data_IF_250364157447
#
_entry.id   IF_250364157447
#
_cell.length_a   1.000
_cell.length_b   1.000
_cell.length_c   1.000
_cell.angle_alpha   90.00
_cell.angle_beta   90.00
_cell.angle_gamma   90.00
#
_symmetry.space_group_name_H-M   'P 1'
#
loop_
_entity.id
_entity.type
_entity.pdbx_description
1 polymer ?
#
# COMPACT_ATOMS: atom_id res chain seq x y z
N UNK A 1 52.19 -1.63 61.30
CA UNK A 1 51.99 -0.79 60.35
C UNK A 1 50.89 -0.15 60.48
N UNK A 2 50.42 1.15 59.84
CA UNK A 2 49.06 2.06 60.18
C UNK A 2 49.20 1.89 58.75
N UNK A 3 47.37 1.75 58.56
CA UNK A 3 46.62 1.71 57.22
C UNK A 3 46.76 2.86 56.80
N UNK A 4 46.97 3.40 54.80
CA UNK A 4 46.54 4.58 54.52
C UNK A 4 45.28 5.43 54.86
N UNK A 5 45.29 6.89 54.98
CA UNK A 5 44.59 7.34 55.47
C UNK A 5 43.27 7.43 53.95
N UNK A 6 42.15 7.00 54.47
CA UNK A 6 41.11 7.09 53.12
C UNK A 6 40.21 8.30 52.85
N UNK A 7 41.03 8.76 51.41
CA UNK A 7 40.36 9.39 50.45
C UNK A 7 39.11 8.94 50.30
N UNK A 8 38.29 9.72 50.70
CA UNK A 8 36.72 9.97 50.40
C UNK A 8 36.62 11.20 49.02
N UNK A 9 36.37 10.92 47.70
CA UNK A 9 35.89 11.86 46.89
C UNK A 9 36.29 12.29 45.20
N UNK A 10 37.48 10.91 44.95
CA UNK A 10 38.12 10.57 43.70
C UNK A 10 37.08 9.71 42.95
N UNK A 11 36.74 8.54 43.43
CA UNK A 11 36.25 7.68 42.65
C UNK A 11 34.73 7.82 42.36
N UNK A 12 34.12 7.94 43.53
CA UNK A 12 32.75 8.95 43.04
C UNK A 12 32.55 9.66 42.37
N UNK A 13 33.08 10.56 41.86
CA UNK A 13 32.77 11.74 41.32
C UNK A 13 33.05 10.85 39.57
N UNK A 14 33.78 10.15 38.91
CA UNK A 14 34.09 9.83 38.32
C UNK A 14 33.53 8.90 37.28
N UNK A 15 32.52 8.11 38.40
CA UNK A 15 31.34 7.05 38.29
C UNK A 15 30.32 7.77 37.81
N UNK A 16 30.04 8.88 38.74
CA UNK A 16 29.20 9.41 38.91
C UNK A 16 28.95 10.62 37.05
N UNK A 17 29.97 11.10 36.94
CA UNK A 17 30.43 12.07 35.95
C UNK A 17 30.27 11.15 34.70
N UNK A 18 29.82 9.83 34.89
CA UNK A 18 30.23 8.78 33.63
C UNK A 18 28.63 8.08 33.14
N UNK A 19 28.13 8.24 34.59
CA UNK A 19 26.38 8.20 34.81
C UNK A 19 25.36 9.19 34.28
N UNK A 20 25.76 10.21 34.64
CA UNK A 20 25.49 11.55 34.25
C UNK A 20 25.59 11.75 32.29
N UNK A 21 26.55 11.38 32.10
CA UNK A 21 27.20 11.81 30.50
C UNK A 21 26.05 10.61 29.89
N UNK A 22 26.25 8.98 30.42
CA UNK A 22 25.45 8.11 29.90
C UNK A 22 24.15 8.37 30.18
N UNK A 23 22.97 9.17 31.10
CA UNK A 23 21.77 9.66 31.25
C UNK A 23 22.01 10.50 30.05
N UNK A 24 22.69 11.90 30.28
CA UNK A 24 22.64 12.58 29.33
C UNK A 24 22.53 12.13 27.68
N UNK A 25 23.50 11.42 27.09
CA UNK A 25 23.64 10.78 26.09
C UNK A 25 22.21 9.93 25.48
N UNK A 26 21.71 9.39 26.75
CA UNK A 26 20.44 8.48 26.05
C UNK A 26 19.36 9.36 26.12
N UNK A 27 19.61 10.76 26.93
CA UNK A 27 18.18 11.35 26.90
C UNK A 27 18.18 12.75 25.91
N UNK A 28 19.27 12.87 25.06
CA UNK A 28 19.66 13.20 23.79
C UNK A 28 19.74 12.67 22.75
N UNK A 29 19.54 11.27 22.79
CA UNK A 29 19.21 10.01 22.29
C UNK A 29 18.19 9.31 21.94
N UNK A 30 16.90 9.71 23.09
CA UNK A 30 15.75 10.18 23.34
C UNK A 30 14.78 11.74 22.46
N UNK A 31 15.48 12.38 22.58
CA UNK A 31 15.01 13.86 22.20
C UNK A 31 14.98 13.40 20.40
N UNK A 32 15.39 12.47 20.03
CA UNK A 32 15.98 12.97 18.88
C UNK A 32 15.09 12.20 17.82
N UNK A 33 14.27 11.02 18.69
CA UNK A 33 13.52 9.63 17.69
C UNK A 33 11.81 10.11 17.61
N UNK A 34 11.83 10.67 16.52
CA UNK A 34 9.95 11.32 16.31
C UNK A 34 10.06 10.17 14.87
N UNK A 35 8.32 9.68 15.10
CA UNK A 35 7.77 9.12 14.36
C UNK A 35 7.61 10.55 13.17
N UNK A 36 7.81 10.07 11.77
CA UNK A 36 7.25 11.02 10.47
C UNK A 36 6.44 10.43 9.29
N UNK A 37 4.85 11.08 9.33
CA UNK A 37 4.65 10.82 8.28
C UNK A 37 4.51 11.55 6.94
N UNK A 38 5.44 11.15 5.91
CA UNK A 38 5.50 12.13 5.13
C UNK A 38 4.41 11.94 3.62
N UNK A 39 3.99 12.31 3.31
CA UNK A 39 2.73 12.16 1.83
C UNK A 39 3.79 12.98 1.15
N UNK A 40 4.10 11.84 0.15
CA UNK A 40 5.18 12.84 -1.56
C UNK A 40 4.37 12.95 -2.52
N UNK A 41 2.76 12.03 -2.64
CA UNK A 41 1.73 12.59 -3.32
C UNK A 41 0.32 11.69 -2.89
N UNK A 42 -1.05 11.69 -3.48
CA UNK A 42 -2.42 11.24 -3.19
C UNK A 42 -2.82 12.29 -1.66
N UNK A 43 -2.34 13.08 -1.44
CA UNK A 43 -3.07 14.09 -0.95
C UNK A 43 -3.72 15.27 -1.46
N UNK A 44 -4.98 15.57 -1.71
CA UNK A 44 -5.90 16.76 -2.02
C UNK A 44 -5.54 16.41 -3.44
N UNK A 45 -5.37 14.95 -4.12
CA UNK A 45 -5.42 14.49 -5.55
C UNK A 45 -5.74 13.36 -5.52
N UNK A 46 -6.72 12.72 -7.18
CA UNK A 46 -6.45 11.42 -7.14
C UNK A 46 -5.06 10.78 -8.40
N UNK A 47 -4.31 9.76 -7.75
CA UNK A 47 -2.79 9.58 -8.34
C UNK A 47 -1.90 9.90 -7.76
N UNK A 48 -0.56 9.12 -8.35
CA UNK A 48 0.82 9.00 -7.38
C UNK A 48 0.61 8.84 -6.10
N UNK A 49 -0.24 8.08 -5.64
CA UNK A 49 -0.12 7.58 -4.37
C UNK A 49 1.57 7.13 -4.06
N UNK A 50 2.04 8.04 -2.83
CA UNK A 50 3.75 7.53 -2.11
C UNK A 50 3.09 8.31 -0.54
N UNK A 51 3.53 7.15 0.24
CA UNK A 51 3.77 7.71 1.55
C UNK A 51 4.84 7.40 2.33
N UNK A 52 5.53 7.91 3.16
CA UNK A 52 6.70 8.00 4.19
C UNK A 52 6.28 7.82 5.48
N UNK A 53 7.05 6.28 6.02
CA UNK A 53 6.79 6.60 6.82
C UNK A 53 8.37 6.51 7.79
N UNK A 54 8.85 7.10 8.50
CA UNK A 54 10.33 7.21 9.35
C UNK A 54 10.17 7.41 10.62
N UNK A 55 10.98 6.16 10.83
CA UNK A 55 11.68 6.10 12.52
C UNK A 55 12.76 6.25 12.38
N UNK A 56 13.59 6.83 13.54
CA UNK A 56 14.72 7.06 13.81
C UNK A 56 15.80 6.72 11.97
N UNK A 57 16.40 5.44 12.14
CA UNK A 57 17.15 5.23 10.34
C UNK A 57 16.54 4.52 9.93
N UNK A 58 15.35 4.20 10.05
CA UNK A 58 14.23 3.21 9.45
C UNK A 58 13.84 3.92 8.73
N UNK A 59 13.15 3.81 6.87
CA UNK A 59 12.18 3.87 6.43
C UNK A 59 11.07 2.90 5.91
N UNK A 60 10.33 2.63 5.52
CA UNK A 60 9.25 2.37 4.69
C UNK A 60 8.44 2.96 3.95
N UNK A 61 7.94 2.95 2.77
CA UNK A 61 7.66 2.89 1.86
C UNK A 61 6.05 2.46 1.44
N UNK A 62 4.92 3.36 1.35
CA UNK A 62 3.84 2.79 0.99
C UNK A 62 3.14 3.13 -0.22
N UNK A 63 3.28 2.31 -1.46
CA UNK A 63 2.78 2.75 -2.81
C UNK A 63 3.67 3.59 -3.43
N UNK A 64 3.54 3.35 -4.44
CA UNK A 64 4.33 4.51 -5.41
C UNK A 64 3.96 4.45 -7.06
N UNK A 65 2.48 4.90 -6.93
CA UNK A 65 1.92 5.28 -7.98
C UNK A 65 2.19 6.12 -8.94
N UNK A 66 1.89 6.50 -10.43
CA UNK A 66 1.25 7.13 -11.28
C UNK A 66 0.39 8.42 -11.00
N UNK A 67 -0.03 9.24 -12.05
CA UNK A 67 -1.10 9.89 -11.99
C UNK A 67 -0.92 10.67 -13.63
N UNK A 68 -2.02 10.34 -14.37
CA UNK A 68 -2.30 10.93 -15.60
C UNK A 68 -2.32 12.29 -15.91
N UNK A 69 -1.71 13.09 -16.82
CA UNK A 69 -1.78 14.48 -16.86
C UNK A 69 -3.16 15.13 -16.94
N UNK A 70 -3.41 16.08 -16.59
CA UNK A 70 -4.62 16.85 -17.31
C UNK A 70 -4.36 17.26 -18.64
N UNK A 71 -5.30 17.10 -19.53
CA UNK A 71 -5.58 17.72 -20.66
C UNK A 71 -4.71 19.13 -21.47
N UNK A 72 -4.20 19.86 -20.42
CA UNK A 72 -3.34 20.75 -20.69
C UNK A 72 -2.39 20.78 -20.29
N UNK A 73 -1.91 19.82 -19.84
CA UNK A 73 -0.45 19.51 -19.61
C UNK A 73 0.15 18.41 -21.36
N UNK A 74 0.21 19.09 -22.19
CA UNK A 74 0.30 18.87 -23.33
C UNK A 74 2.41 18.12 -23.40
N UNK A 75 2.57 16.59 -23.93
CA UNK A 75 3.79 16.63 -24.13
C UNK A 75 3.96 15.21 -22.60
N UNK A 76 3.30 15.19 -21.30
CA UNK A 76 3.73 14.46 -20.74
C UNK A 76 2.41 13.37 -20.50
N UNK A 77 3.85 12.04 -20.67
CA UNK A 77 3.00 11.06 -20.52
C UNK A 77 2.41 10.62 -18.99
N UNK A 78 3.09 10.71 -18.18
CA UNK A 78 2.88 10.21 -16.85
C UNK A 78 3.30 11.26 -15.90
N UNK A 79 2.65 11.52 -14.45
CA UNK A 79 3.39 12.14 -13.95
C UNK A 79 3.66 10.98 -12.30
N UNK A 80 5.19 11.25 -12.08
CA UNK A 80 5.61 10.50 -10.87
C UNK A 80 5.26 11.03 -9.45
N UNK A 81 5.97 10.66 -8.22
CA UNK A 81 5.92 11.08 -7.16
C UNK A 81 7.48 11.91 -7.34
N UNK A 82 8.01 12.67 -6.51
CA UNK A 82 9.25 13.14 -6.04
C UNK A 82 10.33 12.82 -5.46
N UNK A 83 11.21 11.86 -5.45
CA UNK A 83 12.12 10.61 -4.92
C UNK A 83 13.01 11.58 -4.19
N UNK A 84 13.06 12.86 -4.36
CA UNK A 84 13.99 14.22 -3.58
C UNK A 84 14.18 13.37 -2.09
N UNK A 85 13.33 13.27 -1.16
CA UNK A 85 13.44 13.10 -0.19
C UNK A 85 14.32 11.69 0.50
N UNK A 86 13.86 10.81 -0.47
CA UNK A 86 14.03 9.44 -0.68
C UNK A 86 15.59 9.54 -1.13
N UNK A 87 16.22 10.28 -2.07
CA UNK A 87 17.70 9.96 -2.95
C UNK A 87 18.82 10.75 -1.22
N UNK A 88 18.11 11.53 -0.55
CA UNK A 88 18.75 12.06 0.38
C UNK A 88 18.97 11.03 1.57
N UNK A 89 17.96 10.02 2.05
CA UNK A 89 17.81 9.31 2.59
C UNK A 89 17.97 8.60 2.24
N UNK A 90 18.35 7.69 1.73
CA UNK A 90 18.46 6.31 1.04
C UNK A 90 19.32 5.22 1.30
N UNK A 91 20.15 5.37 2.60
CA UNK A 91 20.67 4.40 3.46
C UNK A 91 19.87 3.82 4.48
N UNK A 92 18.63 4.77 4.40
CA UNK A 92 17.03 4.41 5.53
C UNK A 92 16.34 3.53 4.92
N UNK A 93 16.17 3.57 3.67
CA UNK A 93 14.90 3.33 2.93
C UNK A 93 15.27 1.49 3.18
N UNK A 94 14.41 0.58 4.10
CA UNK A 94 14.03 -0.47 4.27
C UNK A 94 13.16 -1.55 3.57
N UNK A 95 12.41 -0.90 2.78
CA UNK A 95 11.22 -1.67 1.76
C UNK A 95 10.44 -0.77 1.02
N UNK A 96 9.55 -1.29 0.58
CA UNK A 96 8.27 -0.87 -0.24
C UNK A 96 7.26 -2.00 0.01
N UNK A 97 6.14 -1.30 0.39
CA UNK A 97 4.52 -2.20 0.51
C UNK A 97 3.77 -1.76 -0.67
N UNK A 98 3.26 -2.44 -1.25
CA UNK A 98 1.81 -1.98 -2.04
C UNK A 98 0.49 -2.80 -1.57
N UNK A 99 -0.54 -2.06 -1.01
CA UNK A 99 -1.85 -2.19 -1.61
C UNK A 99 -2.32 -3.03 -1.96
N UNK A 100 -2.48 -2.43 -3.06
CA UNK A 100 -3.24 -2.89 -4.30
C UNK A 100 -2.49 -2.34 -5.53
N UNK A 101 -3.42 -3.35 -6.90
CA UNK A 101 -2.33 -3.06 -8.12
C UNK A 101 -2.99 -1.93 -8.82
N UNK A 102 -3.62 -1.04 -8.51
CA UNK A 102 -4.01 -0.22 -9.35
C UNK A 102 -3.08 0.82 -10.07
N UNK A 103 -3.03 1.24 -10.90
CA UNK A 103 -2.08 2.28 -11.65
C UNK A 103 -1.48 3.51 -10.63
N UNK A 104 -2.39 3.93 -9.94
CA UNK A 104 -1.95 5.23 -8.88
C UNK A 104 -1.63 4.65 -7.49
N UNK A 105 -1.09 3.50 -7.83
CA UNK A 105 -0.64 3.13 -6.54
C UNK A 105 0.93 2.13 -6.64
N UNK A 106 1.19 1.36 -8.10
CA UNK A 106 1.71 0.84 -8.32
C UNK A 106 2.84 1.45 -9.54
N UNK A 107 2.24 2.14 -10.05
CA UNK A 107 2.07 2.71 -12.03
C UNK A 107 4.21 3.19 -12.06
N UNK A 108 4.26 4.02 -10.83
CA UNK A 108 5.54 4.10 -11.26
C UNK A 108 6.45 3.63 -10.19
N UNK A 109 6.28 2.40 -9.76
CA UNK A 109 7.39 1.29 -9.36
C UNK A 109 9.13 1.13 -10.36
N UNK A 110 8.52 0.85 -11.64
CA UNK A 110 10.15 0.33 -12.45
C UNK A 110 10.56 1.99 -12.68
N UNK A 111 10.19 2.95 -12.59
CA UNK A 111 11.18 4.69 -12.32
C UNK A 111 11.39 4.55 -10.76
N UNK A 112 10.82 4.06 -10.42
CA UNK A 112 11.46 3.80 -8.88
C UNK A 112 12.44 2.99 -8.33
N UNK A 113 12.38 1.56 -9.46
CA UNK A 113 13.26 0.76 -9.26
C UNK A 113 14.37 1.01 -10.01
N UNK A 114 14.66 2.20 -11.14
CA UNK A 114 15.97 2.11 -11.54
C UNK A 114 16.29 2.92 -10.63
N UNK A 115 16.50 3.43 -9.71
CA UNK A 115 16.62 4.87 -8.53
C UNK A 115 17.44 3.51 -7.35
N UNK A 116 16.50 3.06 -6.93
CA UNK A 116 16.58 2.35 -5.51
C UNK A 116 16.24 0.97 -5.71
N UNK A 117 17.14 0.27 -5.02
CA UNK A 117 16.82 -1.47 -5.19
C UNK A 117 16.67 -1.79 -3.92
N UNK A 118 15.36 -2.04 -3.62
CA UNK A 118 14.74 -2.22 -2.30
C UNK A 118 14.18 -3.41 -2.32
N UNK A 119 13.83 -4.33 -0.95
CA UNK A 119 12.73 -5.39 -0.81
C UNK A 119 11.33 -4.40 -1.05
N UNK A 120 10.51 -5.48 -2.24
CA UNK A 120 9.19 -5.35 -2.20
C UNK A 120 8.29 -6.44 -1.58
N UNK A 121 7.33 -5.58 -1.16
CA UNK A 121 6.00 -6.81 -0.62
C UNK A 121 4.85 -6.12 -0.91
N UNK A 122 4.11 -7.07 -1.68
CA UNK A 122 2.70 -7.28 -2.13
C UNK A 122 1.95 -8.38 -2.21
N UNK A 123 0.72 -8.27 -2.59
CA UNK A 123 -0.30 -9.38 -2.13
C UNK A 123 0.47 -10.37 -3.83
N UNK A 124 -0.17 -11.15 -3.75
CA UNK A 124 0.05 -12.24 -5.07
C UNK A 124 -0.67 -11.36 -6.41
N UNK A 125 -1.67 -10.99 -6.10
CA UNK A 125 -1.78 -10.13 -7.25
C UNK A 125 -1.75 -9.18 -7.87
N UNK A 126 -1.60 -7.86 -7.10
CA UNK A 126 -0.84 -6.76 -7.01
C UNK A 126 0.71 -7.15 -7.22
N UNK A 127 1.99 -8.16 -6.84
CA UNK A 127 3.16 -8.98 -7.14
C UNK A 127 3.15 -9.66 -8.66
N UNK A 128 1.49 -10.20 -9.24
CA UNK A 128 1.58 -10.48 -10.88
C UNK A 128 1.73 -9.08 -11.27
N UNK A 129 0.74 -7.99 -11.23
CA UNK A 129 0.76 -6.85 -12.05
C UNK A 129 2.51 -6.23 -12.24
N UNK A 130 2.72 -5.90 -10.70
CA UNK A 130 4.16 -5.48 -10.63
C UNK A 130 5.35 -6.73 -11.19
N UNK A 131 5.54 -7.39 -11.12
CA UNK A 131 6.66 -8.12 -12.30
C UNK A 131 5.82 -8.11 -13.63
N UNK A 132 4.81 -7.69 -14.48
CA UNK A 132 4.88 -7.19 -15.84
C UNK A 132 5.32 -6.15 -16.32
N UNK A 133 5.16 -4.52 -14.77
CA UNK A 133 5.82 -3.87 -15.19
C UNK A 133 7.51 -3.80 -15.36
N UNK A 134 7.81 -4.59 -14.36
CA UNK A 134 9.60 -5.27 -14.07
C UNK A 134 9.87 -5.48 -15.33
N UNK A 135 9.06 -6.43 -15.96
CA UNK A 135 9.64 -7.18 -16.58
C UNK A 135 9.58 -6.14 -18.21
N UNK A 136 8.80 -5.49 -18.71
CA UNK A 136 8.36 -4.20 -19.66
C UNK A 136 9.73 -3.64 -19.33
N UNK A 137 10.22 -2.98 -17.68
CA UNK A 137 11.63 -2.05 -17.91
C UNK A 137 12.30 -2.65 -17.56
N UNK A 138 13.03 -4.52 -17.84
CA UNK A 138 13.94 -5.19 -17.96
C UNK A 138 14.46 -5.22 -16.44
N UNK A 139 13.58 -5.18 -15.15
CA UNK A 139 14.14 -4.72 -14.17
C UNK A 139 14.29 -6.07 -12.99
N UNK A 140 13.30 -7.27 -13.53
CA UNK A 140 12.86 -7.91 -12.74
C UNK A 140 13.76 -8.95 -12.30
N UNK A 141 15.24 -8.99 -12.62
CA UNK A 141 16.35 -10.12 -11.96
C UNK A 141 16.71 -9.82 -11.08
N UNK A 142 16.51 -8.23 -10.39
CA UNK A 142 17.65 -8.24 -9.62
C UNK A 142 16.93 -7.69 -8.41
N UNK A 143 15.56 -7.62 -8.00
CA UNK A 143 14.67 -7.12 -7.18
C UNK A 143 14.15 -8.06 -5.92
N UNK A 144 14.45 -7.81 -4.76
CA UNK A 144 13.69 -8.80 -3.57
C UNK A 144 12.30 -8.86 -4.09
N UNK A 145 11.34 -9.78 -4.14
CA UNK A 145 10.15 -9.83 -4.19
C UNK A 145 9.61 -10.88 -3.00
N UNK A 146 9.08 -10.04 -2.28
CA UNK A 146 7.99 -11.22 -0.99
C UNK A 146 6.76 -10.98 -1.18
N UNK A 147 6.00 -11.93 -1.39
CA UNK A 147 4.79 -12.62 -1.32
C UNK A 147 4.10 -12.21 -0.04
N UNK A 148 3.44 -11.29 0.13
CA UNK A 148 2.19 -11.46 1.35
C UNK A 148 1.06 -11.56 1.35
N UNK A 149 0.17 -11.77 2.38
CA UNK A 149 -1.35 -12.38 2.28
C UNK A 149 -1.93 -11.24 3.69
N UNK A 150 -3.22 -11.03 3.15
CA UNK A 150 -4.01 -10.45 4.51
C UNK A 150 -4.25 -11.41 5.54
N UNK A 151 -4.06 -10.96 6.77
CA UNK A 151 -3.83 -11.73 7.88
C UNK A 151 -2.34 -12.36 8.44
N UNK A 152 -1.44 -12.08 7.54
CA UNK A 152 -0.04 -12.20 7.26
C UNK A 152 0.70 -10.81 8.41
N UNK A 153 1.86 -10.89 9.35
CA UNK A 153 2.57 -10.27 9.61
C UNK A 153 4.12 -9.84 9.59
N UNK A 154 4.53 -8.84 8.88
CA UNK A 154 6.35 -9.00 8.92
C UNK A 154 6.39 -7.51 9.94
N UNK A 155 7.92 -7.98 9.66
CA UNK A 155 8.80 -6.79 10.22
C UNK A 155 9.81 -6.22 9.24
N UNK A 156 9.86 -4.94 9.29
CA UNK A 156 10.92 -4.35 8.40
C UNK A 156 11.40 -3.15 9.10
N UNK A 157 12.66 -3.58 9.82
CA UNK A 157 13.15 -2.49 10.55
C UNK A 157 12.30 -2.12 11.63
N UNK A 158 12.39 -1.28 12.33
CA UNK A 158 11.00 -1.20 13.67
C UNK A 158 10.33 -0.91 13.41
N UNK A 159 9.71 -1.20 12.40
CA UNK A 159 7.84 -1.20 11.86
C UNK A 159 7.78 -3.06 12.18
N UNK A 160 6.53 -3.17 12.42
CA UNK A 160 5.71 -4.21 12.55
C UNK A 160 4.47 -3.98 11.56
N UNK A 161 4.27 -4.86 10.77
CA UNK A 161 3.11 -4.68 10.13
C UNK A 161 2.39 -5.79 10.03
N UNK A 162 1.20 -5.44 10.54
CA UNK A 162 0.10 -6.27 10.08
C UNK A 162 -1.18 -5.95 8.58
N UNK A 163 -0.83 -6.74 7.51
CA UNK A 163 -2.16 -6.87 6.77
C UNK A 163 -3.22 -7.32 7.09
N UNK A 164 -4.05 -6.51 7.05
CA UNK A 164 -6.10 -6.93 6.69
C UNK A 164 -6.41 -6.55 5.27
N UNK A 165 -7.73 -7.44 4.92
CA UNK A 165 -8.09 -7.35 3.87
C UNK A 165 -9.05 -6.16 3.74
N UNK A 166 -9.16 -5.47 2.79
CA UNK A 166 -10.19 -4.27 2.37
C UNK A 166 -10.71 -4.42 1.12
N UNK A 167 -12.07 -4.17 1.18
CA UNK A 167 -12.87 -4.95 -0.17
C UNK A 167 -12.57 -3.41 -0.91
N UNK A 168 -12.20 -3.56 -2.44
CA UNK A 168 -12.33 -1.98 -3.35
C UNK A 168 -12.43 -3.09 -4.77
N UNK A 169 -12.15 -1.98 -5.58
CA UNK A 169 -12.41 -2.27 -7.06
C UNK A 169 -11.71 -3.26 -7.83
N UNK A 170 -10.73 -4.08 -7.11
CA UNK A 170 -9.43 -4.87 -7.21
C UNK A 170 -9.25 -5.77 -6.19
N UNK A 171 -9.22 -7.26 -6.38
CA UNK A 171 -9.28 -7.79 -5.65
C UNK A 171 -8.25 -8.00 -4.83
N UNK A 172 -8.07 -8.61 -3.54
CA UNK A 172 -6.70 -8.91 -2.84
C UNK A 172 -6.38 -7.38 -2.61
N UNK A 173 -6.77 -6.98 -2.29
CA UNK A 173 -6.45 -5.18 -1.68
C UNK A 173 -6.31 -5.03 -0.29
N UNK A 174 -5.41 -4.63 0.33
CA UNK A 174 -4.93 -4.89 2.01
C UNK A 174 -5.20 -3.48 2.46
N UNK A 175 -5.38 -3.21 3.20
CA UNK A 175 -4.76 -2.25 4.46
C UNK A 175 -3.52 -2.52 5.45
N UNK A 176 -3.11 -1.33 6.12
CA UNK A 176 -1.78 -2.17 6.98
C UNK A 176 -2.04 -1.55 8.42
N UNK A 177 -2.01 -2.55 9.42
CA UNK A 177 -1.85 -1.29 10.52
C UNK A 177 0.06 -1.60 11.01
N UNK A 178 0.45 -0.32 11.10
CA UNK A 178 2.03 -0.35 11.33
C UNK A 178 2.17 0.04 12.39
N UNK A 179 2.45 -0.67 13.24
CA UNK A 179 2.83 -0.59 14.60
C UNK A 179 4.51 -0.64 14.90
N UNK A 180 4.60 1.45 15.71
CA UNK A 180 6.22 1.74 15.54
C UNK A 180 6.11 1.90 16.90
N UNK A 181 7.48 2.41 17.32
CA UNK A 181 7.54 2.72 19.02
C UNK A 181 6.54 3.92 19.34
N UNK A 182 6.09 4.68 19.00
CA UNK A 182 5.39 5.52 19.00
C UNK A 182 3.69 5.43 19.17
N UNK A 183 4.00 4.28 18.36
CA UNK A 183 2.23 3.83 18.29
C UNK A 183 1.85 3.44 16.77
N UNK A 184 0.46 3.00 17.10
CA UNK A 184 0.15 2.27 15.74
C UNK A 184 -1.03 3.18 14.65
N UNK A 185 -0.36 2.90 13.48
CA UNK A 185 -0.95 3.55 12.26
C UNK A 185 -1.87 2.61 11.84
N UNK A 186 -2.89 3.18 11.49
CA UNK A 186 -3.72 2.24 10.43
C UNK A 186 -3.60 3.18 9.18
N UNK A 187 -3.34 2.40 7.99
CA UNK A 187 -3.58 2.75 6.78
C UNK A 187 -4.64 2.25 5.87
N UNK A 188 -5.74 2.53 5.20
CA UNK A 188 -6.71 1.62 4.96
C UNK A 188 -6.12 1.43 3.61
N UNK A 189 -5.36 1.97 2.71
CA UNK A 189 -5.05 1.62 1.30
C UNK A 189 -7.24 2.42 0.48
N UNK A 190 -6.93 2.25 -0.45
CA UNK A 190 -8.33 2.38 -1.32
C UNK A 190 -9.51 1.33 -0.68
N UNK A 191 -10.64 1.87 -0.31
CA UNK A 191 -11.42 0.87 0.45
C UNK A 191 -12.58 1.01 0.25
N UNK A 192 -13.52 0.17 0.49
CA UNK A 192 -15.15 0.15 0.34
C UNK A 192 -15.61 -0.86 1.62
N UNK A 193 -16.56 0.04 2.10
CA UNK A 193 -17.16 -1.03 3.07
C UNK A 193 -18.73 -1.52 2.20
N UNK A 194 -18.84 -2.80 1.74
CA UNK A 194 -19.18 -3.69 0.87
C UNK A 194 -19.45 -5.00 1.61
N UNK A 195 -20.55 -5.03 1.78
CA UNK A 195 -21.49 -6.45 3.02
C UNK A 195 -21.52 -7.35 1.39
N UNK A 196 -21.75 -7.34 0.66
CA UNK A 196 -21.93 -8.08 -0.63
C UNK A 196 -21.07 -7.83 -1.68
N UNK A 197 -19.76 -8.37 -1.84
CA UNK A 197 -18.75 -7.69 -2.58
C UNK A 197 -18.66 -9.22 -3.29
N UNK A 198 -18.03 -8.73 -4.90
CA UNK A 198 -18.42 -9.57 -6.29
C UNK A 198 -17.78 -10.91 -5.49
N UNK A 199 -16.00 -10.31 -5.39
CA UNK A 199 -15.73 -12.12 -4.39
C UNK A 199 -15.87 -12.40 -3.14
N UNK A 200 -17.11 -11.86 -2.39
CA UNK A 200 -17.52 -12.59 -1.59
C UNK A 200 -16.60 -12.50 -0.19
N UNK A 201 -15.70 -11.65 -0.32
CA UNK A 201 -14.59 -11.13 0.35
C UNK A 201 -14.64 -10.08 0.85
N UNK A 202 -15.36 -9.91 2.03
CA UNK A 202 -15.65 -7.97 2.83
C UNK A 202 -14.30 -8.00 3.31
N UNK A 203 -14.17 -6.49 3.69
CA UNK A 203 -12.92 -6.00 4.60
C UNK A 203 -13.40 -6.91 6.00
N UNK A 204 -12.37 -6.74 6.45
CA UNK A 204 -11.78 -7.33 7.69
C UNK A 204 -12.51 -6.42 8.89
N UNK A 205 -13.29 -6.21 9.30
CA UNK A 205 -13.88 -5.47 10.38
C UNK A 205 -13.30 -5.63 11.75
N UNK A 206 -13.02 -6.90 11.99
CA UNK A 206 -12.18 -7.97 13.31
C UNK A 206 -11.21 -7.27 13.57
N UNK A 207 -10.22 -7.30 12.14
CA UNK A 207 -9.19 -6.69 12.69
C UNK A 207 -8.82 -5.27 12.80
N UNK A 208 -9.77 -4.27 12.00
CA UNK A 208 -10.12 -3.46 12.59
C UNK A 208 -10.82 -2.78 13.97
N UNK A 209 -11.27 -3.56 14.43
CA UNK A 209 -11.72 -3.23 15.55
C UNK A 209 -10.53 -4.14 16.98
N UNK A 210 -9.71 -4.79 16.52
CA UNK A 210 -8.67 -5.11 16.68
C UNK A 210 -7.80 -3.95 17.48
N UNK A 211 -7.63 -3.36 16.31
CA UNK A 211 -6.57 -2.05 16.10
C UNK A 211 -7.48 -0.59 16.82
N UNK A 212 -8.35 -0.74 16.82
CA UNK A 212 -9.61 0.52 17.57
C UNK A 212 -8.89 0.02 19.47
N UNK A 213 -9.25 -1.27 19.90
CA UNK A 213 -9.08 -1.85 21.15
C UNK A 213 -7.29 -1.47 21.71
N UNK A 214 -6.32 -1.62 20.44
CA UNK A 214 -5.16 -1.39 20.74
C UNK A 214 -4.80 0.07 21.22
N UNK A 215 -5.70 0.95 20.53
CA UNK A 215 -5.10 2.44 20.67
C UNK A 215 -4.58 2.95 19.21
N UNK A 216 -4.99 3.66 18.01
CA UNK A 216 -4.91 4.02 16.92
C UNK A 216 -4.06 5.75 16.83
N UNK A 217 -2.44 5.44 17.21
CA UNK A 217 -2.24 6.91 16.78
C UNK A 217 -2.73 7.93 15.78
N UNK A 218 -2.67 7.12 14.24
CA UNK A 218 -3.05 7.93 13.68
C UNK A 218 -3.72 7.01 12.62
N UNK A 219 -4.92 7.25 12.01
CA UNK A 219 -5.64 7.02 10.60
C UNK A 219 -5.48 7.86 9.76
N UNK A 220 -4.74 6.76 8.72
CA UNK A 220 -4.58 7.20 7.09
C UNK A 220 -5.71 6.39 6.43
N UNK A 221 -6.45 7.82 6.01
CA UNK A 221 -7.82 6.59 5.23
C UNK A 221 -7.95 7.45 3.82
N UNK A 222 -8.51 6.56 2.77
CA UNK A 222 -8.84 7.14 1.88
C UNK A 222 -10.22 8.14 1.94
N UNK A 223 -10.32 9.55 1.34
CA UNK A 223 -10.98 10.04 1.41
C UNK A 223 -11.82 10.71 0.29
N UNK A 224 -11.68 10.37 -0.78
CA UNK A 224 -12.02 10.25 -2.51
C UNK A 224 -13.37 10.83 -2.53
N UNK A 225 -14.51 10.07 -1.99
CA UNK A 225 -15.67 10.42 -2.03
C UNK A 225 -16.26 11.55 -0.48
N UNK A 226 -15.45 11.63 0.55
CA UNK A 226 -15.91 12.02 1.81
C UNK A 226 -16.71 13.54 1.74
N UNK A 227 -17.01 14.23 0.83
CA UNK A 227 -17.69 15.36 -0.12
C UNK A 227 -19.12 14.93 0.15
N UNK A 228 -19.49 13.85 -0.67
CA UNK A 228 -20.42 13.27 -1.14
C UNK A 228 -21.23 12.51 -0.02
N UNK A 229 -22.41 13.43 0.33
CA UNK A 229 -23.45 12.72 1.14
C UNK A 229 -23.88 11.43 1.03
N UNK A 230 -24.64 10.27 1.85
CA UNK A 230 -24.78 9.03 1.87
C UNK A 230 -23.24 8.35 1.53
N UNK A 231 -23.95 6.98 0.67
CA UNK A 231 -22.80 5.92 1.02
C UNK A 231 -22.80 5.53 -0.48
N UNK A 232 -21.73 4.70 -0.53
CA UNK A 232 -21.64 3.57 -1.99
C UNK A 232 -22.25 2.34 -2.21
N UNK A 233 -22.91 2.48 -3.04
CA UNK A 233 -23.92 1.30 -2.90
C UNK A 233 -22.88 -0.12 -3.27
N UNK A 234 -23.83 -0.97 -2.95
CA UNK A 234 -22.91 -2.14 -3.21
C UNK A 234 -22.29 -2.90 -4.46
N UNK A 235 -21.11 -3.12 -5.25
CA UNK A 235 -21.14 -3.77 -6.28
C UNK A 235 -21.69 -5.01 -6.58
N UNK A 236 -22.94 -5.56 -6.43
CA UNK A 236 -24.02 -6.36 -6.62
C UNK A 236 -24.94 -5.88 -7.22
N UNK A 237 -25.48 -4.35 -7.25
CA UNK A 237 -26.20 -3.48 -8.11
C UNK A 237 -25.76 -3.58 -9.15
N UNK A 238 -24.34 -3.19 -9.45
CA UNK A 238 -23.89 -3.67 -10.65
C UNK A 238 -24.06 -4.52 -11.43
N UNK A 239 -23.66 -5.73 -10.49
CA UNK A 239 -23.88 -7.18 -11.30
C UNK A 239 -25.47 -7.13 -11.61
N UNK A 240 -26.72 -6.31 -11.08
CA UNK A 240 -28.27 -7.29 -11.53
C UNK A 240 -28.38 -5.87 -12.53
N UNK A 241 -27.53 -4.74 -12.85
CA UNK A 241 -27.93 -3.73 -14.36
C UNK A 241 -27.09 -4.58 -15.25
N UNK A 242 -26.07 -5.54 -15.17
CA UNK A 242 -25.33 -6.32 -16.40
C UNK A 242 -25.89 -7.04 -16.61
N UNK A 243 -26.47 -8.03 -15.70
CA UNK A 243 -27.84 -8.79 -15.90
C UNK A 243 -28.47 -8.48 -16.98
N UNK A 244 -29.61 -7.53 -15.82
CA UNK A 244 -30.35 -6.95 -17.17
C UNK A 244 -29.96 -6.80 -18.85
N UNK A 245 -28.72 -5.43 -18.65
CA UNK A 245 -28.26 -5.04 -19.75
C UNK A 245 -28.29 -6.32 -20.55
N UNK A 246 -27.70 -7.67 -20.11
CA UNK A 246 -27.37 -8.58 -21.55
C UNK A 246 -28.10 -9.52 -21.25
N UNK A 247 -29.69 -10.02 -20.61
CA UNK A 247 -31.26 -10.19 -20.79
C UNK A 247 -31.34 -9.92 -21.91
N UNK A 248 -31.20 -8.26 -21.83
CA UNK A 248 -32.19 -7.22 -23.26
C UNK A 248 -31.83 -7.52 -24.43
N UNK A 249 -30.52 -7.53 -24.56
CA UNK A 249 -29.45 -7.15 -24.85
C UNK A 249 -29.47 -8.10 -26.89
N UNK A 250 -29.99 -7.97 -27.95
CA UNK A 250 -30.58 -9.00 -29.01
C UNK A 250 -29.04 -9.04 -29.49
N UNK A 251 -28.00 -7.98 -29.72
CA UNK A 251 -26.60 -8.01 -30.55
C UNK A 251 -25.53 -7.64 -29.86
N UNK A 252 -24.62 -7.52 -30.09
CA UNK A 252 -22.71 -7.07 -29.46
C UNK A 252 -23.26 -6.26 -28.61
N UNK A 253 -22.69 -6.81 -27.26
CA UNK A 253 -22.45 -5.66 -25.91
C UNK A 253 -20.80 -5.18 -25.90
N UNK A 254 -20.63 -4.14 -26.14
CA UNK A 254 -19.47 -3.59 -26.02
C UNK A 254 -19.64 -3.24 -24.52
N UNK A 255 -18.42 -3.44 -23.40
CA UNK A 255 -18.48 -2.80 -22.18
C UNK A 255 -16.67 -2.40 -21.86
N UNK A 256 -16.90 -0.77 -21.49
CA UNK A 256 -15.74 -0.17 -21.13
C UNK A 256 -15.18 -0.31 -20.14
N UNK A 257 -14.57 -0.47 -19.73
CA UNK A 257 -13.70 -0.67 -18.02
C UNK A 257 -12.53 0.01 -17.76
N UNK A 258 -11.71 -0.07 -17.00
CA UNK A 258 -10.37 0.19 -16.56
C UNK A 258 -10.03 -1.27 -16.49
N UNK A 259 -8.53 -0.81 -16.94
CA UNK A 259 -7.81 -2.66 -17.20
C UNK A 259 -7.41 -3.26 -15.67
N UNK A 260 -7.22 -1.90 -14.96
CA UNK A 260 -7.00 -2.91 -13.53
C UNK A 260 -8.34 -2.86 -12.69
N UNK A 261 -9.25 -2.82 -13.07
CA UNK A 261 -10.93 -3.19 -12.93
C UNK A 261 -11.59 -4.47 -12.56
N UNK A 262 -10.47 -5.34 -12.04
CA UNK A 262 -10.65 -7.23 -12.36
C UNK A 262 -11.78 -7.47 -11.63
N UNK A 263 -12.44 -7.07 -10.77
CA UNK A 263 -14.02 -7.29 -10.03
C UNK A 263 -14.92 -7.10 -11.09
N UNK A 264 -14.88 -5.96 -11.75
CA UNK A 264 -15.90 -5.53 -13.00
C UNK A 264 -15.83 -6.48 -14.23
N UNK A 265 -14.39 -7.01 -14.74
CA UNK A 265 -14.12 -8.25 -15.44
C UNK A 265 -14.56 -9.47 -15.13
N UNK A 266 -14.75 -9.47 -13.94
CA UNK A 266 -15.42 -10.76 -13.11
C UNK A 266 -16.80 -10.50 -13.65
N UNK A 267 -17.49 -9.53 -13.11
CA UNK A 267 -18.79 -9.76 -13.21
C UNK A 267 -19.62 -9.80 -14.66
N UNK A 268 -18.39 -8.95 -15.67
CA UNK A 268 -18.95 -9.36 -17.08
C UNK A 268 -18.94 -10.51 -17.45
N UNK A 269 -17.79 -11.22 -16.65
CA UNK A 269 -17.37 -12.42 -17.07
C UNK A 269 -19.07 -13.50 -16.50
N UNK A 270 -19.19 -13.21 -15.50
CA UNK A 270 -20.27 -14.08 -15.08
C UNK A 270 -22.22 -13.80 -15.75
N UNK A 271 -21.90 -12.76 -16.34
CA UNK A 271 -23.14 -12.34 -17.00
C UNK A 271 -23.24 -12.79 -18.34
N UNK A 272 -22.13 -12.82 -18.79
CA UNK A 272 -21.64 -13.60 -20.30
C UNK A 272 -21.92 -14.66 -19.96
N UNK A 273 -21.67 -15.74 -18.82
CA UNK A 273 -21.50 -17.39 -18.72
C UNK A 273 -23.23 -17.46 -18.53
N UNK A 274 -23.82 -16.55 -17.56
CA UNK A 274 -24.97 -16.30 -17.44
C UNK A 274 -25.88 -16.77 -18.77
N UNK A 275 -26.23 -15.58 -19.45
CA UNK A 275 -26.52 -15.52 -20.85
C UNK A 275 -25.95 -16.27 -22.28
N UNK A 276 -25.21 -17.41 -21.60
CA UNK A 276 -24.87 -18.06 -22.85
C UNK A 276 -23.83 -17.09 -23.63
N UNK A 277 -22.88 -16.49 -23.57
CA UNK A 277 -22.47 -15.39 -24.82
C UNK A 277 -21.42 -15.47 -24.41
N UNK A 278 -20.43 -15.19 -25.67
CA UNK A 278 -18.77 -15.40 -25.44
C UNK A 278 -18.12 -13.77 -25.20
N UNK A 279 -17.10 -13.77 -24.64
CA UNK A 279 -16.41 -12.71 -24.00
C UNK A 279 -15.16 -12.68 -25.06
N UNK A 280 -14.73 -11.56 -25.29
CA UNK A 280 -13.48 -11.03 -25.54
C UNK A 280 -13.14 -9.81 -24.96
N UNK A 281 -11.79 -9.97 -24.22
CA UNK A 281 -10.96 -8.74 -23.76
C UNK A 281 -9.96 -8.63 -24.85
N UNK A 282 -10.25 -6.92 -24.84
CA UNK A 282 -9.72 -5.99 -26.18
C UNK A 282 -8.73 -4.94 -25.40
N UNK A 283 -7.34 -4.67 -25.41
CA UNK A 283 -6.52 -3.73 -25.37
C UNK A 283 -5.39 -4.14 -24.37
N UNK A 284 -4.09 -4.39 -24.88
CA UNK A 284 -3.01 -4.72 -24.35
C UNK A 284 -3.19 -5.07 -22.57
N UNK A 285 -3.45 -3.52 -21.85
CA UNK A 285 -3.41 -4.08 -20.51
C UNK A 285 -4.37 -4.74 -20.13
N UNK A 286 -5.80 -4.63 -20.82
CA UNK A 286 -6.93 -5.51 -20.27
C UNK A 286 -6.62 -6.70 -20.44
N UNK A 287 -5.99 -7.08 -21.78
CA UNK A 287 -5.71 -8.96 -22.11
C UNK A 287 -4.41 -9.26 -20.63
N UNK A 288 -3.51 -8.41 -20.61
CA UNK A 288 -1.99 -9.00 -20.20
C UNK A 288 -2.90 -8.59 -18.31
N UNK A 289 -4.04 -8.23 -17.97
CA UNK A 289 -4.36 -7.87 -16.20
C UNK A 289 -5.52 -9.21 -16.05
N UNK A 290 -6.03 -9.74 -17.28
CA UNK A 290 -7.35 -10.76 -17.55
C UNK A 290 -6.44 -11.74 -17.35
N UNK A 291 -5.25 -12.23 -17.86
CA UNK A 291 -4.34 -13.58 -18.20
C UNK A 291 -3.65 -13.60 -16.45
N UNK A 292 -3.25 -12.76 -15.89
CA UNK A 292 -2.88 -12.37 -14.64
C UNK A 292 -3.50 -12.59 -13.88
N UNK A 293 -4.76 -12.13 -13.63
CA UNK A 293 -5.95 -12.19 -12.75
C UNK A 293 -6.08 -14.01 -12.99
N UNK A 294 -6.51 -14.44 -13.91
CA UNK A 294 -6.72 -16.10 -14.05
C UNK A 294 -6.30 -16.22 -13.92
N UNK A 295 -4.84 -16.54 -14.53
CA UNK A 295 -3.39 -17.54 -13.91
C UNK A 295 -3.46 -17.66 -12.40
N UNK A 296 -3.66 -16.53 -11.16
CA UNK A 296 -3.77 -16.61 -9.75
C UNK A 296 -4.95 -16.83 -9.16
N UNK A 297 -6.14 -17.26 -10.13
CA UNK A 297 -7.35 -17.37 -9.67
C UNK A 297 -8.61 -16.40 -9.09
N UNK A 298 -8.03 -15.30 -9.52
CA UNK A 298 -8.42 -13.84 -9.16
C UNK A 298 -9.85 -13.88 -10.79
N UNK A 299 -9.61 -14.29 -11.54
CA UNK A 299 -10.91 -14.33 -12.67
C UNK A 299 -10.90 -15.93 -13.62
#
# INVERSE_FOLDING_TARGET
>A
MPWPPFEPGRFVYKELNLLFRAVKKNEESMKNKSLKIIPIGGLGEVGRNMMIYEYDDDIIIVDCGLMFPNNDMLGVDYIIPDFQYLRANREKIRGIIFTHGHEDHIGAVSYFLEEFNIPIYATPLTMGLIKVKLGKASLDKNVSLHTIQAGSQIKIGKFKIDFFHVCHSIPDSVGLGIETPEGLIVQSGDYKFDHTPVDNWPTDYAKLVEFSKRGVLALIADSTNSTRPGWTPSEQVVSEALDKVFAQAKERIIVASFASLVSRMQQVVNATKKHNRKIAFVGTSMVENAKIAQKLGFL
#
